data_IF_261083431723
#
_entry.id   IF_261083431723
#
_cell.length_a   1.000
_cell.length_b   1.000
_cell.length_c   1.000
_cell.angle_alpha   90.00
_cell.angle_beta   90.00
_cell.angle_gamma   90.00
#
_symmetry.space_group_name_H-M   'P 1'
#
loop_
_entity.id
_entity.type
_entity.pdbx_description
1 polymer ?
#
# COMPACT_ATOMS: atom_id res chain seq x y z
N UNK A 1 4.81 47.82 44.71
CA UNK A 1 3.82 46.92 44.56
C UNK A 1 4.35 46.64 42.72
N UNK A 2 5.07 45.85 42.15
CA UNK A 2 4.93 45.92 41.05
C UNK A 2 4.29 44.47 40.37
N UNK A 3 3.09 45.50 39.24
CA UNK A 3 2.18 44.49 38.80
C UNK A 3 3.11 43.29 37.63
N UNK A 4 3.51 42.16 38.25
CA UNK A 4 3.61 41.28 37.45
C UNK A 4 3.24 41.52 36.38
N UNK A 5 4.21 41.35 34.49
CA UNK A 5 3.25 41.88 33.41
C UNK A 5 2.23 40.11 33.22
N UNK A 6 1.17 40.31 32.48
CA UNK A 6 0.60 39.45 32.44
C UNK A 6 1.50 38.25 31.12
N UNK A 7 2.44 38.96 30.15
CA UNK A 7 3.78 38.14 29.75
C UNK A 7 4.40 37.25 30.60
N UNK A 8 4.69 37.78 32.01
CA UNK A 8 5.84 36.86 32.97
C UNK A 8 4.94 35.49 33.65
N UNK A 9 3.77 36.00 33.95
CA UNK A 9 2.62 35.17 34.03
C UNK A 9 2.52 33.92 32.85
N UNK A 10 2.90 34.50 31.93
CA UNK A 10 2.16 33.10 30.64
C UNK A 10 3.68 32.79 30.71
N UNK A 11 4.89 33.98 30.55
CA UNK A 11 6.54 32.82 30.66
C UNK A 11 6.65 32.05 31.77
N UNK A 12 6.09 32.12 33.05
CA UNK A 12 6.09 31.45 33.78
C UNK A 12 5.23 30.30 34.33
N UNK A 13 4.09 30.33 33.41
CA UNK A 13 3.16 28.63 33.21
C UNK A 13 3.82 27.62 32.38
N UNK A 14 5.08 27.17 33.13
CA UNK A 14 5.41 25.76 32.59
C UNK A 14 4.69 25.01 32.48
N UNK A 15 4.59 25.25 30.46
CA UNK A 15 3.54 24.09 30.21
C UNK A 15 3.87 22.68 30.51
N UNK A 16 2.35 22.12 30.38
CA UNK A 16 2.45 20.45 30.92
C UNK A 16 3.21 19.94 30.35
N UNK A 17 3.87 19.95 31.22
CA UNK A 17 5.06 18.64 30.90
C UNK A 17 4.13 17.24 30.97
N UNK A 18 4.19 16.74 29.61
CA UNK A 18 3.31 15.96 29.10
C UNK A 18 4.64 14.61 29.68
N UNK A 19 4.52 14.18 30.65
CA UNK A 19 5.31 13.27 31.01
C UNK A 19 4.31 12.36 31.14
N UNK A 20 3.50 11.41 30.11
CA UNK A 20 3.22 10.51 29.66
C UNK A 20 4.07 9.15 29.14
N UNK A 21 5.02 8.98 30.18
CA UNK A 21 5.68 7.80 30.40
C UNK A 21 4.87 6.89 29.58
N UNK A 22 4.58 6.58 28.56
CA UNK A 22 3.53 5.63 27.69
C UNK A 22 4.77 4.68 27.36
N UNK A 23 4.95 3.65 28.16
CA UNK A 23 5.64 2.29 28.42
C UNK A 23 4.76 1.58 27.25
N UNK A 24 4.72 1.86 26.12
CA UNK A 24 4.19 1.04 25.70
C UNK A 24 5.27 -0.37 25.23
N UNK A 25 4.40 -1.72 26.36
CA UNK A 25 5.46 -2.98 26.32
C UNK A 25 6.10 -3.19 24.88
N UNK A 26 7.56 -3.67 24.87
CA UNK A 26 8.25 -3.49 23.79
C UNK A 26 7.57 -4.46 22.38
N UNK A 27 6.71 -5.30 23.08
CA UNK A 27 6.20 -6.36 22.04
C UNK A 27 5.01 -5.31 20.89
N UNK A 28 4.22 -4.52 21.75
CA UNK A 28 3.19 -3.77 20.83
C UNK A 28 3.96 -2.59 19.83
N UNK A 29 5.43 -2.15 20.49
CA UNK A 29 6.02 -1.54 19.66
C UNK A 29 6.88 -2.07 18.62
N UNK A 30 7.04 -3.39 19.09
CA UNK A 30 8.00 -3.99 17.91
C UNK A 30 6.69 -4.94 16.91
N UNK A 31 5.65 -5.41 17.69
CA UNK A 31 4.54 -5.67 16.09
C UNK A 31 4.28 -4.14 15.30
N UNK A 32 4.28 -3.00 16.03
CA UNK A 32 3.67 -1.83 14.94
C UNK A 32 5.16 -1.77 13.96
N UNK A 33 6.06 -2.10 14.52
CA UNK A 33 7.54 -1.60 13.58
C UNK A 33 7.24 -3.01 12.61
N UNK A 34 6.82 -4.19 13.11
CA UNK A 34 7.32 -5.44 12.13
C UNK A 34 6.17 -6.11 11.50
N UNK A 35 4.63 -5.89 12.11
CA UNK A 35 3.62 -6.22 12.33
C UNK A 35 3.10 -6.82 10.94
N UNK A 36 3.92 -5.98 9.35
CA UNK A 36 3.41 -6.82 7.88
C UNK A 36 3.84 -8.17 7.80
N UNK A 37 5.26 -8.70 8.66
CA UNK A 37 5.89 -9.67 8.68
C UNK A 37 5.27 -10.18 9.51
N UNK A 38 4.93 -10.08 10.91
CA UNK A 38 4.54 -11.21 11.74
C UNK A 38 2.95 -11.36 11.31
N UNK A 39 2.58 -10.69 10.93
CA UNK A 39 1.08 -10.76 9.86
C UNK A 39 1.20 -11.64 8.69
N UNK A 40 2.14 -11.64 8.12
CA UNK A 40 2.42 -12.31 6.54
C UNK A 40 2.54 -13.29 6.86
N UNK A 41 3.40 -13.76 8.11
CA UNK A 41 3.88 -15.40 8.74
C UNK A 41 2.84 -16.09 9.28
N UNK A 42 1.53 -15.04 10.16
CA UNK A 42 0.69 -16.12 10.48
C UNK A 42 -0.04 -16.48 9.62
N UNK A 43 -0.61 -15.36 7.98
CA UNK A 43 -1.67 -15.86 7.21
C UNK A 43 -0.59 -16.80 6.52
N UNK A 44 0.08 -16.86 6.47
CA UNK A 44 1.21 -18.40 5.66
C UNK A 44 0.57 -19.40 6.26
N UNK A 45 1.24 -19.49 7.53
CA UNK A 45 0.93 -20.75 8.55
C UNK A 45 -0.61 -21.28 8.52
N UNK A 46 -1.37 -20.12 8.70
CA UNK A 46 -2.69 -20.48 8.87
C UNK A 46 -3.57 -21.07 7.62
N UNK A 47 -2.64 -20.26 6.06
CA UNK A 47 -3.03 -21.06 4.73
C UNK A 47 -2.73 -22.41 4.48
N UNK A 48 -1.36 -22.51 5.13
CA UNK A 48 -0.70 -24.16 5.01
C UNK A 48 -1.72 -25.10 5.63
N UNK A 49 -2.19 -25.15 7.03
CA UNK A 49 -3.00 -25.51 7.86
C UNK A 49 -4.29 -25.33 7.03
N UNK A 50 -5.19 -25.10 6.63
CA UNK A 50 -6.19 -24.59 6.75
C UNK A 50 -6.80 -24.50 5.22
N UNK A 51 -5.95 -24.60 4.19
CA UNK A 51 -6.18 -24.41 2.85
C UNK A 51 -5.28 -25.55 2.20
N UNK A 52 -6.34 -26.62 1.63
CA UNK A 52 -5.56 -27.81 0.64
C UNK A 52 -5.29 -27.48 -0.17
N UNK A 53 -3.46 -27.80 -0.43
CA UNK A 53 -2.89 -27.57 -1.79
C UNK A 53 -2.06 -25.99 -1.56
N UNK A 54 -2.58 -25.21 -0.55
CA UNK A 54 -1.55 -24.25 -0.42
C UNK A 54 -0.46 -24.15 -0.58
N UNK A 55 0.51 -24.76 -0.53
CA UNK A 55 1.90 -25.16 -0.43
C UNK A 55 2.03 -26.23 -2.08
N UNK A 56 1.26 -25.87 -2.29
CA UNK A 56 1.56 -27.10 -3.58
C UNK A 56 2.70 -26.18 -4.59
N UNK A 57 3.21 -27.10 -5.35
CA UNK A 57 4.49 -26.31 -6.34
C UNK A 57 3.56 -25.67 -7.19
N UNK A 58 2.30 -25.96 -7.52
CA UNK A 58 1.51 -25.51 -8.72
C UNK A 58 1.06 -23.95 -8.07
N UNK A 59 0.88 -24.08 -6.83
CA UNK A 59 0.21 -22.59 -6.23
C UNK A 59 1.06 -21.96 -6.22
N UNK A 60 2.05 -22.09 -5.75
CA UNK A 60 3.46 -21.80 -5.26
C UNK A 60 3.82 -21.04 -6.72
N UNK A 61 4.25 -21.70 -7.80
CA UNK A 61 4.55 -20.91 -9.04
C UNK A 61 3.70 -20.07 -10.00
N UNK A 62 2.12 -20.11 -9.62
CA UNK A 62 1.03 -19.82 -10.05
C UNK A 62 1.12 -18.44 -9.08
N UNK A 63 1.14 -18.28 -7.71
CA UNK A 63 1.90 -17.06 -7.38
C UNK A 63 2.82 -16.43 -7.52
N UNK A 64 3.77 -16.92 -7.96
CA UNK A 64 5.34 -15.77 -8.98
C UNK A 64 4.43 -15.56 -10.23
N UNK A 65 4.03 -16.06 -10.90
CA UNK A 65 3.84 -15.69 -12.16
C UNK A 65 2.53 -14.50 -12.15
N UNK A 66 1.47 -14.76 -10.98
CA UNK A 66 0.93 -13.09 -10.72
C UNK A 66 1.76 -12.07 -10.16
N UNK A 67 2.32 -12.30 -9.50
CA UNK A 67 3.33 -11.51 -9.18
C UNK A 67 4.21 -11.30 -9.92
N UNK A 68 5.02 -11.48 -10.83
CA UNK A 68 5.81 -11.08 -11.79
C UNK A 68 5.86 -9.69 -12.52
N UNK A 69 4.63 -10.02 -13.50
CA UNK A 69 4.45 -8.80 -13.74
C UNK A 69 4.50 -7.39 -12.91
N UNK A 70 3.55 -7.56 -11.42
CA UNK A 70 3.85 -6.39 -10.70
C UNK A 70 5.13 -6.08 -10.37
N UNK A 71 6.34 -7.31 -10.29
CA UNK A 71 7.86 -7.33 -9.96
C UNK A 71 8.19 -6.18 -11.29
N UNK A 72 8.54 -6.71 -12.25
CA UNK A 72 8.93 -5.90 -13.89
C UNK A 72 8.52 -4.66 -13.44
N UNK A 73 6.95 -4.06 -13.48
CA UNK A 73 6.17 -3.07 -13.53
C UNK A 73 7.39 -1.91 -12.31
N UNK A 74 7.45 -2.37 -11.08
CA UNK A 74 8.25 -1.94 -9.75
C UNK A 74 9.61 -1.64 -9.66
N UNK A 75 10.31 -2.42 -10.53
CA UNK A 75 11.63 -2.27 -11.11
C UNK A 75 11.81 -0.81 -12.21
N UNK A 76 10.63 -0.91 -12.83
CA UNK A 76 10.80 0.56 -13.64
C UNK A 76 9.73 1.68 -12.48
N UNK A 77 9.02 1.64 -12.24
CA UNK A 77 8.89 2.68 -10.89
C UNK A 77 10.40 2.78 -9.66
N UNK A 78 11.02 2.52 -9.55
CA UNK A 78 12.45 2.62 -8.86
C UNK A 78 12.87 3.99 -9.52
N UNK A 79 13.03 4.52 -11.06
CA UNK A 79 13.56 5.23 -11.21
C UNK A 79 12.81 6.89 -11.35
N UNK A 80 11.37 6.53 -11.50
CA UNK A 80 10.68 7.40 -10.97
C UNK A 80 10.55 8.12 -9.55
N UNK A 81 10.72 6.94 -8.94
CA UNK A 81 10.83 7.48 -7.27
C UNK A 81 12.00 8.04 -6.88
N UNK A 82 13.06 7.76 -7.55
CA UNK A 82 14.73 8.49 -7.37
C UNK A 82 14.29 9.71 -7.93
N UNK A 83 13.77 9.98 -9.33
CA UNK A 83 14.09 11.27 -9.71
C UNK A 83 13.27 12.20 -9.02
N UNK A 84 12.44 12.18 -8.11
CA UNK A 84 12.26 13.39 -7.21
C UNK A 84 10.51 13.36 -7.50
N UNK A 85 9.51 12.51 -7.98
CA UNK A 85 8.43 12.42 -8.02
C UNK A 85 8.01 11.83 -6.86
N UNK A 86 6.85 11.43 -6.26
CA UNK A 86 6.35 10.84 -5.03
C UNK A 86 6.55 9.07 -5.55
N UNK A 87 6.25 8.40 -4.21
CA UNK A 87 6.18 7.13 -5.07
C UNK A 87 4.41 6.93 -5.48
N UNK A 88 4.75 7.16 -6.86
CA UNK A 88 3.64 7.00 -7.85
C UNK A 88 2.34 6.09 -7.45
N UNK A 89 1.48 5.92 -7.12
CA UNK A 89 0.42 4.71 -6.56
C UNK A 89 -0.54 4.71 -7.49
N UNK A 90 -0.40 5.78 -8.65
CA UNK A 90 -1.37 5.45 -9.90
C UNK A 90 -1.34 3.73 -10.72
N UNK A 91 0.09 3.55 -10.97
CA UNK A 91 -0.06 2.02 -11.34
C UNK A 91 -0.59 0.93 -10.66
N UNK A 92 -0.70 0.86 -9.42
CA UNK A 92 -1.57 -0.07 -8.41
C UNK A 92 -2.99 0.02 -8.98
N UNK A 93 -3.83 1.92 -8.82
CA UNK A 93 -4.69 2.32 -8.81
C UNK A 93 -5.37 1.66 -10.52
N UNK A 94 -4.38 1.63 -11.85
CA UNK A 94 -4.15 1.51 -13.17
C UNK A 94 -4.67 0.54 -13.26
N UNK A 95 -3.90 -0.76 -12.77
CA UNK A 95 -4.04 -2.49 -12.43
C UNK A 95 -5.01 -2.75 -12.18
N UNK A 96 -5.79 -2.62 -11.08
CA UNK A 96 -6.77 -2.37 -10.33
C UNK A 96 -8.17 -1.91 -11.08
N UNK A 97 -8.23 -0.84 -11.72
CA UNK A 97 -9.08 -0.04 -12.64
C UNK A 97 -9.44 -0.91 -14.33
N UNK A 98 -8.13 -1.75 -14.64
CA UNK A 98 -8.17 -2.14 -15.42
C UNK A 98 -8.71 -3.61 -15.15
N UNK A 99 -8.39 -4.63 -14.16
CA UNK A 99 -9.03 -5.71 -14.02
C UNK A 99 -10.45 -5.45 -13.84
N UNK A 100 -10.95 -4.30 -12.60
CA UNK A 100 -12.36 -4.20 -12.43
C UNK A 100 -13.48 -3.97 -13.91
N UNK A 101 -12.53 -3.24 -14.69
CA UNK A 101 -13.66 -2.76 -16.15
C UNK A 101 -13.28 -4.14 -16.64
N UNK A 102 -12.50 -5.13 -17.03
CA UNK A 102 -12.44 -6.19 -17.64
C UNK A 102 -13.42 -7.05 -17.18
N UNK A 103 -13.88 -7.42 -15.91
CA UNK A 103 -14.34 -8.03 -15.21
C UNK A 103 -16.10 -7.52 -15.64
N UNK A 104 -16.10 -6.23 -14.90
CA UNK A 104 -17.78 -5.48 -15.39
C UNK A 104 -18.07 -5.67 -16.92
N UNK A 105 -17.17 -5.39 -17.95
CA UNK A 105 -17.74 -5.86 -19.15
C UNK A 105 -17.51 -7.11 -19.97
N UNK A 106 -16.70 -7.70 -19.11
CA UNK A 106 -16.81 -9.33 -19.42
C UNK A 106 -18.17 -10.14 -18.73
N UNK A 107 -18.67 -9.27 -17.70
CA UNK A 107 -20.48 -9.60 -17.56
C UNK A 107 -21.42 -9.36 -18.43
N UNK A 108 -20.88 -8.38 -19.37
CA UNK A 108 -22.27 -7.98 -19.90
C UNK A 108 -22.02 -8.22 -21.67
N UNK A 109 -21.03 -8.15 -22.16
CA UNK A 109 -20.63 -8.65 -22.84
C UNK A 109 -19.33 -9.67 -23.51
N UNK A 110 -18.59 -10.30 -23.86
CA UNK A 110 -17.86 -10.90 -24.84
C UNK A 110 -16.64 -10.80 -24.01
N UNK A 111 -15.70 -11.90 -23.77
CA UNK A 111 -14.26 -11.49 -23.00
C UNK A 111 -13.32 -10.89 -23.87
N UNK A 112 -13.45 -11.04 -25.18
CA UNK A 112 -12.47 -9.91 -26.08
C UNK A 112 -12.77 -8.05 -26.18
N UNK A 113 -14.34 -7.85 -26.02
CA UNK A 113 -15.04 -6.61 -26.03
C UNK A 113 -14.19 -6.13 -24.83
N UNK A 114 -14.49 -6.85 -23.80
CA UNK A 114 -14.22 -6.34 -22.53
C UNK A 114 -12.05 -6.46 -22.61
N UNK A 115 -11.73 -7.03 -22.94
CA UNK A 115 -10.27 -6.53 -23.19
C UNK A 115 -9.70 -5.17 -23.70
N UNK A 116 -10.83 -5.05 -24.83
CA UNK A 116 -10.30 -3.89 -25.35
C UNK A 116 -10.48 -3.18 -25.05
N UNK A 117 -11.97 -2.87 -24.15
CA UNK A 117 -12.37 -1.80 -23.56
C UNK A 117 -11.30 -1.52 -22.39
N UNK A 118 -10.86 -2.21 -21.19
CA UNK A 118 -9.53 -2.06 -20.46
C UNK A 118 -8.56 -1.98 -20.72
N UNK A 119 -8.03 -2.53 -22.42
CA UNK A 119 -7.13 -1.63 -22.53
C UNK A 119 -6.62 -0.63 -23.34
N UNK A 120 -7.95 -0.29 -23.50
CA UNK A 120 -7.85 1.34 -23.81
C UNK A 120 -8.20 2.34 -23.20
N UNK A 121 -9.13 1.96 -21.87
CA UNK A 121 -9.05 2.81 -20.60
C UNK A 121 -7.59 2.96 -19.94
N UNK A 122 -7.00 1.59 -19.75
CA UNK A 122 -5.36 1.58 -19.36
C UNK A 122 -4.03 2.12 -20.04
N UNK A 123 -4.50 2.17 -21.09
CA UNK A 123 -3.55 3.30 -22.10
C UNK A 123 -3.71 4.47 -21.88
N UNK A 124 -5.08 4.98 -22.16
CA UNK A 124 -5.70 6.44 -21.88
C UNK A 124 -4.96 7.12 -20.27
N UNK A 125 -5.16 5.92 -19.02
CA UNK A 125 -4.57 6.74 -17.92
C UNK A 125 -2.72 6.91 -17.47
N UNK A 126 -2.45 5.41 -18.73
CA UNK A 126 -0.92 6.03 -18.86
C UNK A 126 -0.31 6.71 -19.42
N UNK A 127 -1.47 7.34 -20.65
CA UNK A 127 -0.95 8.86 -21.34
C UNK A 127 -0.66 9.81 -20.24
N UNK A 128 -2.26 10.07 -19.58
CA UNK A 128 -2.22 11.09 -18.81
C UNK A 128 -1.61 10.96 -17.29
N UNK A 129 -0.76 10.36 -17.02
CA UNK A 129 0.17 10.05 -15.79
C UNK A 129 1.00 10.35 -16.15
N UNK A 130 1.72 10.40 -17.76
CA UNK A 130 2.97 10.30 -18.23
C UNK A 130 3.12 11.96 -18.79
N UNK A 131 1.90 12.44 -18.95
CA UNK A 131 2.34 13.98 -19.74
C UNK A 131 1.78 14.71 -18.37
N UNK A 132 1.30 14.39 -17.68
CA UNK A 132 1.01 15.04 -16.01
C UNK A 132 2.18 15.48 -14.89
#
# INVERSE_FOLDING_TARGET
MAKETLTEAIAVAKAPEDTVAKKSSSFVAWIADKGIFVFTAILILASMTFVDGFASLQNVTDLFHRAAPIGIVALGMTFVVITGNYLDLSVVAQAAAAGVILIAVSNAYNLITAFIVAFIVAIIFGLVNGIA
#
